data_IF_207512205943
#
_entry.id   IF_207512205943
#
_cell.length_a   1.000
_cell.length_b   1.000
_cell.length_c   1.000
_cell.angle_alpha   90.00
_cell.angle_beta   90.00
_cell.angle_gamma   90.00
#
_symmetry.space_group_name_H-M   'P 1'
#
loop_
_entity.id
_entity.type
_entity.pdbx_description
1 polymer ?
#
# COMPACT_ATOMS: atom_id res chain seq x y z
N UNK A 1 -24.58 1.37 -4.73
CA UNK A 1 -23.43 0.89 -5.90
C UNK A 1 -22.52 1.91 -5.95
N UNK A 2 -21.16 1.68 -5.67
CA UNK A 2 -19.83 2.36 -5.78
C UNK A 2 -18.97 1.70 -6.97
N UNK A 3 -18.70 2.76 -7.95
CA UNK A 3 -17.52 2.76 -9.16
C UNK A 3 -16.60 3.06 -9.02
N UNK A 4 -15.99 2.54 -9.44
CA UNK A 4 -14.16 3.46 -9.34
C UNK A 4 -13.63 2.83 -10.65
N UNK A 5 -13.49 4.14 -11.99
CA UNK A 5 -12.40 4.23 -12.77
C UNK A 5 -11.30 4.78 -12.80
N UNK A 6 -9.86 3.60 -13.01
CA UNK A 6 -8.69 4.64 -13.05
C UNK A 6 -8.78 4.68 -14.33
N UNK A 7 -8.17 6.08 -14.78
CA UNK A 7 -7.35 6.28 -15.87
C UNK A 7 -6.32 7.35 -15.98
N UNK A 8 -5.50 7.50 -17.18
CA UNK A 8 -4.34 8.36 -17.05
C UNK A 8 -4.53 9.75 -16.68
N UNK A 9 -3.97 10.14 -15.98
CA UNK A 9 -3.82 11.84 -15.69
C UNK A 9 -3.16 12.57 -16.91
N UNK A 10 -4.45 13.07 -17.88
CA UNK A 10 -3.85 13.93 -18.81
C UNK A 10 -3.57 15.64 -18.49
N UNK A 11 -3.45 15.70 -17.03
CA UNK A 11 -2.52 17.19 -16.66
C UNK A 11 -3.89 17.87 -15.74
N UNK A 12 -4.88 17.01 -15.78
CA UNK A 12 -6.08 18.23 -15.56
C UNK A 12 -6.96 17.68 -13.54
N UNK A 13 -5.98 16.79 -13.34
CA UNK A 13 -6.39 16.15 -12.23
C UNK A 13 -5.83 16.84 -11.00
N UNK A 14 -6.94 16.85 -10.00
CA UNK A 14 -6.35 17.42 -8.44
C UNK A 14 -6.35 16.61 -7.21
N UNK A 15 -5.14 16.85 -6.32
CA UNK A 15 -5.11 16.91 -5.05
C UNK A 15 -5.91 16.83 -4.27
N UNK A 16 -7.03 16.59 -4.45
CA UNK A 16 -8.74 16.75 -3.65
C UNK A 16 -9.82 15.80 -3.48
N UNK A 17 -10.18 15.75 -2.65
CA UNK A 17 -11.00 14.71 -2.01
C UNK A 17 -12.45 15.22 -2.29
N UNK A 18 -13.00 16.55 -2.93
CA UNK A 18 -14.06 17.33 -2.74
C UNK A 18 -14.38 17.64 -4.02
N UNK A 19 -13.42 17.84 -5.37
CA UNK A 19 -13.87 18.10 -6.61
C UNK A 19 -14.85 17.05 -6.91
N UNK A 20 -16.32 17.35 -7.38
CA UNK A 20 -16.99 17.10 -8.07
C UNK A 20 -16.99 17.50 -9.09
N UNK A 21 -16.86 16.46 -10.36
CA UNK A 21 -16.96 16.19 -11.94
C UNK A 21 -18.11 15.57 -12.29
N UNK A 22 -18.89 16.18 -13.40
CA UNK A 22 -19.67 15.74 -14.32
C UNK A 22 -19.25 14.10 -15.20
N UNK A 23 -20.54 13.03 -14.51
CA UNK A 23 -19.78 11.76 -14.75
C UNK A 23 -19.91 11.56 -16.30
N UNK A 24 -20.11 12.44 -16.92
CA UNK A 24 -19.88 12.84 -18.75
C UNK A 24 -18.49 12.62 -18.67
N UNK A 25 -17.42 12.87 -17.96
CA UNK A 25 -16.03 12.81 -18.45
C UNK A 25 -15.60 11.58 -18.18
N UNK A 26 -16.43 10.58 -17.35
CA UNK A 26 -16.16 9.59 -16.93
C UNK A 26 -16.28 8.14 -18.45
N UNK A 27 -17.94 8.68 -18.72
CA UNK A 27 -17.88 8.09 -19.82
C UNK A 27 -17.58 7.52 -21.39
N UNK A 28 -16.59 8.59 -21.45
CA UNK A 28 -15.50 8.36 -22.90
C UNK A 28 -14.43 7.07 -22.29
N UNK A 29 -14.07 7.05 -20.92
CA UNK A 29 -12.87 6.08 -20.81
C UNK A 29 -13.71 4.38 -20.83
N UNK A 30 -15.12 4.09 -20.77
CA UNK A 30 -15.63 2.76 -20.95
C UNK A 30 -16.59 3.02 -22.23
N UNK A 31 -16.21 3.52 -23.28
CA UNK A 31 -16.98 3.64 -24.68
C UNK A 31 -16.44 2.12 -24.65
N UNK A 32 -17.80 1.38 -25.41
CA UNK A 32 -17.96 -0.04 -25.87
C UNK A 32 -17.82 -1.20 -25.13
N UNK A 33 -18.19 -0.86 -23.48
CA UNK A 33 -18.07 -2.14 -22.29
C UNK A 33 -19.74 -2.30 -22.81
N UNK A 34 -19.72 -3.26 -21.94
CA UNK A 34 -21.25 -3.28 -22.20
C UNK A 34 -22.29 -2.50 -21.29
N UNK A 35 -23.41 -2.50 -21.59
CA UNK A 35 -24.37 -1.13 -21.72
C UNK A 35 -24.53 -1.27 -19.98
N UNK A 36 -24.14 -2.10 -19.33
CA UNK A 36 -24.59 -2.15 -17.55
C UNK A 36 -23.22 -1.33 -16.95
N UNK A 37 -22.16 -0.69 -17.24
CA UNK A 37 -20.87 -0.01 -17.12
C UNK A 37 -21.57 1.32 -17.00
N UNK A 38 -21.97 1.82 -18.18
CA UNK A 38 -22.29 3.25 -18.27
C UNK A 38 -23.54 3.58 -17.49
N UNK A 39 -24.27 2.68 -17.67
CA UNK A 39 -26.15 2.84 -16.57
C UNK A 39 -25.50 3.01 -15.30
N UNK A 40 -24.78 1.98 -14.73
CA UNK A 40 -24.41 2.91 -12.97
C UNK A 40 -23.59 3.81 -13.06
N UNK A 41 -22.71 4.49 -14.13
CA UNK A 41 -22.07 5.57 -14.05
C UNK A 41 -23.23 6.55 -14.02
N UNK A 42 -23.93 6.55 -15.29
CA UNK A 42 -25.31 7.46 -14.89
C UNK A 42 -26.21 7.64 -13.93
N UNK A 43 -26.19 6.72 -13.23
CA UNK A 43 -26.92 6.46 -11.75
C UNK A 43 -26.05 7.26 -10.50
N UNK A 44 -25.23 7.79 -11.15
CA UNK A 44 -24.58 8.44 -10.09
C UNK A 44 -25.44 10.03 -9.29
N UNK A 45 -25.80 9.79 -8.08
CA UNK A 45 -26.14 10.66 -7.40
C UNK A 45 -25.66 12.01 -8.00
N UNK A 46 -26.93 13.18 -8.64
CA UNK A 46 -27.00 14.64 -9.21
C UNK A 46 -26.18 14.68 -10.82
N UNK A 47 -25.59 13.31 -11.41
CA UNK A 47 -24.41 12.78 -12.16
C UNK A 47 -23.22 13.59 -11.84
N UNK A 48 -22.25 13.44 -10.59
CA UNK A 48 -21.46 14.00 -9.91
C UNK A 48 -20.77 12.59 -9.96
N UNK A 49 -19.45 12.62 -9.84
CA UNK A 49 -18.02 11.60 -9.33
C UNK A 49 -17.19 12.75 -9.16
N UNK A 50 -16.05 11.88 -8.12
CA UNK A 50 -15.06 12.55 -7.49
C UNK A 50 -13.50 11.81 -8.46
N UNK A 51 -13.18 13.01 -9.07
CA UNK A 51 -11.67 12.81 -9.93
C UNK A 51 -10.84 13.16 -8.90
N UNK A 52 -9.94 12.41 -8.46
CA UNK A 52 -8.90 12.78 -7.28
C UNK A 52 -7.48 12.40 -7.85
N UNK A 53 -6.91 12.75 -8.21
CA UNK A 53 -5.13 12.46 -8.32
C UNK A 53 -4.25 11.45 -7.78
N UNK A 54 -4.15 10.65 -8.08
CA UNK A 54 -3.55 9.16 -7.52
C UNK A 54 -2.03 9.78 -7.51
N UNK A 55 -1.35 10.23 -6.27
CA UNK A 55 0.07 10.86 -5.36
C UNK A 55 0.43 9.99 -4.69
N UNK A 56 1.60 9.48 -4.80
CA UNK A 56 2.29 8.28 -4.35
C UNK A 56 3.94 8.97 -3.74
N UNK A 57 4.64 8.51 -2.60
CA UNK A 57 5.77 9.10 -2.49
C UNK A 57 6.93 7.90 -2.24
N UNK A 58 8.14 7.91 -2.06
CA UNK A 58 9.22 7.38 -1.85
C UNK A 58 9.09 6.90 -0.20
N UNK A 59 9.57 5.69 0.32
CA UNK A 59 9.65 5.41 1.29
C UNK A 59 10.49 6.14 2.36
N UNK A 60 10.13 6.87 3.78
CA UNK A 60 11.34 7.55 4.15
C UNK A 60 11.69 6.48 5.32
N UNK A 61 13.09 6.32 5.28
CA UNK A 61 13.91 5.53 6.30
C UNK A 61 13.30 6.00 8.05
N UNK A 62 12.98 7.30 8.30
CA UNK A 62 12.84 7.53 9.50
C UNK A 62 11.35 8.32 9.24
N UNK A 63 10.60 8.36 10.30
CA UNK A 63 9.19 8.65 10.33
C UNK A 63 9.21 9.23 11.98
N UNK A 64 9.98 9.08 13.14
CA UNK A 64 10.30 9.85 13.94
C UNK A 64 11.24 10.82 14.23
N UNK A 65 10.60 11.94 15.22
CA UNK A 65 11.72 13.06 14.57
C UNK A 65 13.04 12.72 15.50
N UNK A 66 13.86 13.52 15.49
CA UNK A 66 15.30 13.11 16.16
C UNK A 66 15.60 12.94 17.68
N UNK A 67 14.51 13.64 18.47
CA UNK A 67 14.16 12.93 19.55
C UNK A 67 13.25 12.38 20.11
N UNK A 68 12.43 11.60 19.00
CA UNK A 68 11.61 10.52 19.17
C UNK A 68 10.34 10.65 19.80
N UNK A 69 9.86 12.11 19.55
CA UNK A 69 8.83 12.50 20.66
C UNK A 69 7.63 13.07 19.54
N UNK A 70 7.65 13.23 18.54
CA UNK A 70 6.48 12.94 16.91
C UNK A 70 7.47 11.94 16.13
N UNK A 71 6.24 11.11 15.19
CA UNK A 71 6.46 10.26 14.87
C UNK A 71 5.12 10.46 13.58
N UNK A 72 5.11 10.70 12.64
CA UNK A 72 4.60 10.34 11.10
C UNK A 72 3.60 8.69 11.20
N UNK A 73 2.70 8.83 10.90
CA UNK A 73 2.02 7.36 10.62
C UNK A 73 0.86 7.18 9.38
N UNK A 74 0.38 5.84 9.02
CA UNK A 74 -0.45 6.50 8.25
C UNK A 74 -0.20 6.98 7.00
N UNK A 75 -0.90 7.87 5.58
CA UNK A 75 -0.71 8.34 4.49
C UNK A 75 0.55 9.38 5.07
N UNK A 76 0.68 9.75 6.25
CA UNK A 76 1.75 10.91 6.29
C UNK A 76 2.91 10.70 6.50
N UNK A 77 3.04 9.11 6.37
CA UNK A 77 4.37 8.60 6.73
C UNK A 77 4.58 7.65 5.35
N UNK A 78 3.07 6.85 5.17
CA UNK A 78 3.23 6.18 3.84
C UNK A 78 2.01 6.20 2.64
N UNK A 79 2.55 6.53 1.55
CA UNK A 79 1.23 6.86 0.67
C UNK A 79 1.53 5.60 0.12
N UNK A 80 -0.18 4.70 -0.42
CA UNK A 80 -0.42 3.95 -0.76
C UNK A 80 -1.32 4.37 -2.59
N UNK A 81 -1.12 2.99 -3.26
CA UNK A 81 -2.16 3.40 -4.41
C UNK A 81 -2.96 2.36 -4.06
N UNK A 82 -4.71 2.77 -4.14
CA UNK A 82 -5.83 2.22 -3.85
C UNK A 82 -5.95 0.77 -4.36
N UNK A 83 -4.89 0.21 -5.30
CA UNK A 83 -4.96 -1.30 -6.04
C UNK A 83 -4.11 -2.03 -5.03
N UNK A 84 -3.73 -1.41 -4.09
CA UNK A 84 -2.76 -2.45 -2.34
C UNK A 84 -4.22 -2.82 -2.16
N UNK A 85 -5.07 -2.42 -1.64
CA UNK A 85 -6.07 -2.39 -0.92
C UNK A 85 -5.77 -2.37 0.46
N UNK A 86 -4.49 -2.33 1.20
CA UNK A 86 -4.23 -2.08 2.38
C UNK A 86 -3.57 -1.06 2.60
N UNK A 87 -3.66 0.49 2.46
CA UNK A 87 -3.29 1.63 2.72
C UNK A 87 -3.87 2.18 4.45
N UNK A 88 -5.57 2.07 4.29
CA UNK A 88 -6.16 1.82 5.75
C UNK A 88 -5.85 1.11 6.76
N UNK A 89 -5.29 -0.03 6.51
CA UNK A 89 -4.82 -1.36 7.50
C UNK A 89 -3.44 -1.14 7.44
N UNK A 90 -2.57 -0.51 6.90
CA UNK A 90 -1.17 -0.46 7.77
C UNK A 90 -1.18 0.79 8.43
N UNK A 91 -2.23 2.22 8.03
CA UNK A 91 -2.32 2.74 9.31
C UNK A 91 -2.85 2.65 10.31
N UNK A 92 -3.90 1.39 10.41
CA UNK A 92 -4.31 0.96 11.69
C UNK A 92 -3.24 -0.04 12.33
N UNK A 93 -2.60 -0.37 11.73
CA UNK A 93 -1.19 -1.66 12.20
C UNK A 93 -0.27 -0.50 13.20
N UNK A 94 -0.11 0.41 12.11
CA UNK A 94 0.93 1.48 12.61
C UNK A 94 0.42 2.47 14.32
N UNK A 95 -0.73 2.30 14.30
CA UNK A 95 -1.42 2.83 15.63
C UNK A 95 -0.96 1.54 16.83
N UNK A 96 -1.53 0.08 16.65
CA UNK A 96 -1.49 -0.61 17.26
C UNK A 96 0.02 -0.98 17.68
N UNK A 97 0.33 -0.93 17.02
CA UNK A 97 2.38 -1.65 16.58
C UNK A 97 3.09 -0.31 17.44
N UNK A 98 2.24 1.06 17.21
CA UNK A 98 3.28 2.16 18.05
C UNK A 98 2.90 2.03 19.86
N UNK A 99 1.47 1.23 20.24
CA UNK A 99 1.18 1.60 21.05
C UNK A 99 1.68 0.52 21.72
N UNK A 100 1.91 -0.62 21.19
CA UNK A 100 2.14 -1.84 21.95
C UNK A 100 4.01 -1.49 22.05
N UNK A 101 4.82 -0.68 21.55
CA UNK A 101 6.40 -0.20 21.70
C UNK A 101 6.27 0.67 22.62
N UNK A 102 5.25 2.02 22.47
CA UNK A 102 5.28 2.58 23.71
C UNK A 102 4.80 2.45 25.26
N UNK A 103 3.92 1.34 25.35
CA UNK A 103 3.71 0.30 26.41
C UNK A 103 5.11 -0.51 27.28
N UNK A 104 5.54 -1.23 25.76
CA UNK A 104 7.25 -1.78 26.39
C UNK A 104 7.82 -0.92 26.47
N UNK A 105 8.22 0.19 25.92
CA UNK A 105 9.24 1.26 26.39
C UNK A 105 9.37 2.13 27.44
N UNK A 106 8.31 1.54 27.92
CA UNK A 106 7.72 2.98 29.00
C UNK A 106 7.37 4.05 29.36
N UNK A 107 7.54 4.60 30.17
CA UNK A 107 7.41 6.02 30.11
C UNK A 107 9.16 6.52 30.00
N UNK A 108 10.31 5.95 30.46
CA UNK A 108 11.63 6.11 30.12
C UNK A 108 12.39 5.97 28.62
N UNK A 109 11.99 5.24 27.85
CA UNK A 109 12.65 4.80 26.95
C UNK A 109 11.47 5.21 25.66
N UNK A 110 10.81 6.19 25.53
CA UNK A 110 9.62 6.61 24.52
C UNK A 110 10.75 6.63 23.17
N UNK A 111 11.68 7.62 23.22
CA UNK A 111 12.84 7.41 22.04
C UNK A 111 13.33 6.22 21.32
N UNK A 112 13.48 5.26 22.22
CA UNK A 112 13.89 3.78 21.59
C UNK A 112 12.86 3.09 21.23
N UNK A 113 11.20 3.06 21.89
CA UNK A 113 10.07 2.44 21.60
C UNK A 113 9.43 2.92 19.84
N UNK A 114 9.68 4.22 19.78
CA UNK A 114 9.72 4.91 18.25
C UNK A 114 10.59 4.21 17.27
N UNK A 115 11.72 4.22 17.90
CA UNK A 115 12.38 3.71 16.90
C UNK A 115 11.82 1.97 16.61
N UNK A 116 11.86 1.50 17.58
CA UNK A 116 11.47 0.14 17.06
C UNK A 116 10.10 0.01 16.60
N UNK A 117 9.66 0.55 16.99
CA UNK A 117 8.03 0.89 16.11
C UNK A 117 8.57 0.81 14.07
N UNK A 118 9.15 2.25 14.30
CA UNK A 118 9.64 2.46 12.82
C UNK A 118 10.34 1.32 12.24
N UNK A 119 11.11 0.43 13.17
CA UNK A 119 12.13 -0.33 11.82
C UNK A 119 11.28 -2.00 11.98
N UNK A 120 10.09 -2.32 13.14
CA UNK A 120 8.91 -3.09 12.80
C UNK A 120 8.16 -2.60 11.53
N UNK A 121 8.06 -1.79 11.44
CA UNK A 121 6.57 -1.41 10.54
C UNK A 121 7.61 -0.95 8.57
N UNK A 122 8.51 -0.39 8.85
CA UNK A 122 8.82 0.39 7.20
C UNK A 122 9.33 -0.92 6.44
N UNK A 123 10.03 -2.14 6.80
CA UNK A 123 10.10 -2.84 5.77
C UNK A 123 8.48 -3.55 5.41
N UNK A 124 7.35 -3.67 5.83
CA UNK A 124 6.20 -4.21 6.03
C UNK A 124 5.17 -3.92 5.19
N UNK A 125 5.58 -2.04 5.28
CA UNK A 125 5.04 -1.21 4.49
C UNK A 125 5.37 -1.08 2.99
N UNK A 126 6.94 -0.56 3.00
CA UNK A 126 7.13 -1.48 1.97
C UNK A 126 7.17 -2.11 1.12
N UNK A 127 6.73 -3.41 1.86
CA UNK A 127 5.94 -4.73 0.90
C UNK A 127 5.05 -3.96 0.12
N UNK A 128 4.42 -3.61 1.05
CA UNK A 128 2.62 -3.10 1.12
C UNK A 128 2.45 -2.11 -0.19
N UNK A 129 3.37 -0.85 -0.28
CA UNK A 129 3.35 0.06 -1.32
C UNK A 129 3.83 -0.50 -2.39
N UNK A 130 4.88 -1.31 -2.50
CA UNK A 130 5.23 -2.44 -3.68
C UNK A 130 3.80 -3.31 -4.28
N UNK A 131 3.28 -3.97 -3.32
CA UNK A 131 2.38 -4.90 -3.46
C UNK A 131 0.85 -4.21 -4.86
N UNK A 132 1.04 -2.39 -4.09
CA UNK A 132 -0.45 -1.77 -5.03
C UNK A 132 0.55 -1.38 -6.01
N UNK A 133 1.53 -1.19 -6.44
CA UNK A 133 2.47 -1.31 -8.16
C UNK A 133 1.95 -2.55 -8.78
N UNK A 134 2.45 -3.50 -8.16
CA UNK A 134 2.10 -4.98 -8.82
C UNK A 134 0.43 -5.40 -8.69
N UNK A 135 -0.28 -5.16 -8.29
CA UNK A 135 -1.27 -5.45 -8.88
C UNK A 135 -1.77 -4.43 -9.55
N UNK A 136 -1.90 -3.56 -9.40
CA UNK A 136 -1.82 -2.10 -10.44
C UNK A 136 -1.16 -2.93 -12.13
N UNK A 137 -0.16 -3.15 -12.04
CA UNK A 137 -0.25 -3.82 -13.64
C UNK A 137 -0.35 -5.41 -13.90
N UNK A 138 -0.37 -5.99 -12.90
CA UNK A 138 -1.50 -7.20 -13.40
C UNK A 138 -2.90 -6.40 -13.99
N UNK A 139 -3.79 -5.79 -13.19
CA UNK A 139 -5.00 -5.50 -14.24
C UNK A 139 -4.90 -4.38 -15.07
N UNK A 140 -4.01 -3.59 -15.30
CA UNK A 140 -3.60 -2.92 -16.55
C UNK A 140 -2.73 -3.59 -17.65
N UNK A 141 -2.13 -4.49 -16.95
CA UNK A 141 -1.67 -4.77 -18.83
C UNK A 141 -2.16 -6.75 -18.31
N UNK A 142 -3.43 -6.84 -18.36
CA UNK A 142 -3.94 -7.92 -18.44
C UNK A 142 -4.17 -8.56 -20.16
N UNK A 143 -3.81 -9.28 -20.11
CA UNK A 143 -4.05 -9.86 -21.38
C UNK A 143 -5.73 -11.18 -21.51
N UNK A 144 -6.40 -10.70 -21.95
CA UNK A 144 -7.79 -11.03 -21.99
C UNK A 144 -7.95 -12.49 -22.86
N UNK A 145 -7.26 -12.21 -23.80
CA UNK A 145 -7.58 -13.74 -24.72
C UNK A 145 -7.23 -14.95 -23.80
N UNK A 146 -5.97 -14.36 -22.74
CA UNK A 146 -5.70 -15.27 -21.68
C UNK A 146 -6.80 -15.73 -20.47
N UNK A 147 -7.26 -15.08 -20.39
CA UNK A 147 -8.34 -15.27 -19.16
C UNK A 147 -9.73 -15.98 -19.88
N UNK A 148 -10.02 -15.42 -21.46
CA UNK A 148 -11.26 -16.54 -21.66
C UNK A 148 -10.68 -17.72 -22.27
N UNK A 149 -9.25 -18.17 -22.34
CA UNK A 149 -8.75 -19.40 -22.35
C UNK A 149 -8.76 -20.21 -20.51
N UNK A 150 -9.01 -19.33 -19.85
CA UNK A 150 -9.06 -20.29 -18.05
C UNK A 150 -7.81 -19.85 -17.66
N UNK A 151 -7.02 -18.68 -17.59
CA UNK A 151 -5.96 -17.56 -16.88
C UNK A 151 -6.80 -16.95 -15.56
N UNK A 152 -6.39 -17.48 -14.78
CA UNK A 152 -6.98 -16.50 -13.33
C UNK A 152 -5.82 -15.78 -12.64
N UNK A 153 -6.24 -14.42 -12.23
CA UNK A 153 -5.26 -13.26 -11.87
C UNK A 153 -5.22 -14.11 -9.91
N UNK A 154 -4.09 -13.94 -9.72
CA UNK A 154 -3.84 -13.77 -8.31
C UNK A 154 -4.96 -13.14 -7.48
N UNK A 155 -5.07 -13.19 -6.42
CA UNK A 155 -5.95 -12.37 -5.28
C UNK A 155 -5.59 -11.85 -4.81
N UNK A 156 -5.54 -10.09 -4.58
CA UNK A 156 -5.12 -9.21 -4.03
C UNK A 156 -5.37 -9.75 -2.00
N UNK A 157 -4.35 -9.93 -1.61
CA UNK A 157 -4.05 -9.42 -0.11
C UNK A 157 -3.62 -11.24 0.42
N UNK A 158 -2.59 -11.45 0.02
CA UNK A 158 -1.90 -12.40 0.51
C UNK A 158 -2.06 -12.88 2.11
N UNK A 159 -2.18 -14.06 2.72
CA UNK A 159 -1.97 -14.48 4.01
C UNK A 159 -1.07 -13.72 5.07
N UNK A 160 -0.25 -13.12 4.03
CA UNK A 160 0.44 -12.32 4.95
C UNK A 160 0.29 -10.79 5.36
N UNK A 161 -0.43 -10.08 4.62
CA UNK A 161 -1.42 -9.32 4.58
C UNK A 161 -2.21 -9.72 6.31
N UNK A 162 -3.19 -10.33 5.91
CA UNK A 162 -4.90 -10.71 6.46
C UNK A 162 -4.12 -11.16 7.58
N UNK A 163 -3.39 -12.02 8.10
CA UNK A 163 -3.60 -13.12 8.69
C UNK A 163 -2.48 -12.60 10.22
N UNK A 164 -1.74 -10.96 9.64
CA UNK A 164 -0.82 -10.66 10.52
C UNK A 164 -1.21 -10.11 11.98
N UNK A 165 -0.76 -10.31 12.67
CA UNK A 165 -1.28 -9.24 14.53
C UNK A 165 -0.15 -8.36 14.26
N UNK A 166 -0.57 -7.14 14.22
CA UNK A 166 1.19 -6.21 14.36
C UNK A 166 1.17 -5.73 16.14
N UNK A 167 0.16 -5.81 16.69
CA UNK A 167 0.33 -5.78 18.10
C UNK A 167 0.86 -6.87 18.76
N UNK A 168 0.81 -8.10 18.58
CA UNK A 168 1.36 -9.18 19.09
C UNK A 168 2.88 -9.54 18.58
N UNK A 169 2.90 -8.85 17.09
CA UNK A 169 3.95 -8.97 16.88
C UNK A 169 5.00 -8.10 17.39
N UNK A 170 5.11 -6.99 17.70
CA UNK A 170 5.46 -6.11 18.19
C UNK A 170 5.84 -6.46 19.81
N UNK A 171 5.08 -6.82 20.38
CA UNK A 171 5.07 -7.57 22.22
C UNK A 171 6.56 -8.57 22.08
N UNK A 172 6.15 -9.53 20.95
CA UNK A 172 7.60 -10.54 20.54
C UNK A 172 8.60 -10.23 20.26
N UNK A 173 8.88 -8.97 18.99
CA UNK A 173 9.90 -8.42 18.76
C UNK A 173 10.53 -7.15 19.69
N UNK A 174 9.71 -6.57 20.08
CA UNK A 174 10.52 -5.16 20.86
C UNK A 174 11.69 -5.73 21.30
N UNK A 175 11.84 -6.30 22.36
CA UNK A 175 13.33 -6.28 23.22
C UNK A 175 14.76 -6.82 21.68
N UNK A 176 14.34 -7.79 21.18
CA UNK A 176 15.06 -8.10 20.01
C UNK A 176 15.47 -7.01 19.18
N UNK A 177 14.40 -6.86 18.83
CA UNK A 177 14.50 -4.89 17.60
C UNK A 177 15.31 -4.08 18.80
N UNK A 178 15.16 -3.79 19.87
CA UNK A 178 15.51 -2.66 20.52
C UNK A 178 17.16 -3.11 20.71
N UNK A 179 17.49 -4.16 20.88
CA UNK A 179 18.44 -4.76 21.46
C UNK A 179 19.51 -4.74 19.99
N UNK A 180 19.24 -5.00 18.97
CA UNK A 180 19.40 -4.45 18.04
C UNK A 180 20.21 -3.50 17.39
N UNK A 181 19.15 -2.30 17.87
CA UNK A 181 19.50 -0.83 18.07
C UNK A 181 19.95 0.00 18.08
N UNK A 182 20.51 -0.96 19.52
CA UNK A 182 21.37 -0.40 20.79
C UNK A 182 22.91 -0.82 20.95
N UNK A 183 22.74 -2.41 20.33
CA UNK A 183 23.96 -2.82 20.65
C UNK A 183 24.29 -3.87 19.36
N UNK A 184 23.51 -3.73 18.15
CA UNK A 184 23.86 -4.21 17.04
C UNK A 184 23.94 -6.19 16.87
N UNK A 185 22.70 -6.33 17.72
CA UNK A 185 22.65 -7.90 17.80
C UNK A 185 21.61 -8.23 16.59
N UNK A 186 21.94 -9.16 15.97
CA UNK A 186 20.98 -9.80 14.54
C UNK A 186 19.55 -10.01 14.98
N UNK A 187 19.03 -8.63 14.33
CA UNK A 187 17.20 -8.88 14.01
C UNK A 187 17.15 -9.03 12.47
N UNK A 188 15.95 -9.25 12.11
CA UNK A 188 15.35 -9.43 10.98
C UNK A 188 13.90 -9.71 10.89
N UNK A 189 12.90 -8.60 10.36
CA UNK A 189 11.68 -9.18 10.13
C UNK A 189 11.27 -10.28 9.66
N UNK A 190 10.07 -10.70 10.12
CA UNK A 190 8.99 -11.79 10.03
C UNK A 190 7.89 -11.33 8.81
N UNK A 191 7.54 -10.33 9.50
CA UNK A 191 6.41 -9.94 9.16
C UNK A 191 5.91 -9.02 7.58
N UNK A 192 7.46 -9.43 6.51
CA UNK A 192 7.03 -8.92 5.37
C UNK A 192 6.71 -9.90 4.56
N UNK A 193 6.82 -9.91 2.94
CA UNK A 193 6.21 -10.95 2.42
C UNK A 193 7.21 -12.36 2.64
N UNK A 194 6.62 -13.42 3.02
CA UNK A 194 7.28 -15.04 2.86
C UNK A 194 7.98 -14.88 1.66
N UNK A 195 9.36 -15.22 1.59
CA UNK A 195 10.57 -15.78 0.96
C UNK A 195 11.17 -14.71 0.34
N UNK A 196 10.20 -13.67 0.39
CA UNK A 196 11.05 -12.35 -0.24
C UNK A 196 11.87 -11.84 0.53
N UNK A 197 12.98 -11.10 -0.35
CA UNK A 197 14.33 -10.36 0.60
C UNK A 197 14.36 -8.73 0.43
N UNK A 198 13.66 -7.95 1.23
CA UNK A 198 13.78 -6.52 0.84
C UNK A 198 14.74 -5.82 0.09
N UNK A 199 14.84 -5.37 -0.97
CA UNK A 199 15.45 -4.46 -1.59
C UNK A 199 14.81 -2.90 -1.97
N UNK A 200 16.09 -2.08 -1.25
CA UNK A 200 15.19 -0.82 -1.48
C UNK A 200 14.88 -0.73 -2.89
N UNK A 201 13.84 0.02 -3.16
CA UNK A 201 13.32 0.45 -4.91
C UNK A 201 12.75 2.42 -4.74
N UNK A 202 12.74 2.54 -5.98
CA UNK A 202 12.03 3.92 -5.71
C UNK A 202 11.07 3.58 -6.72
N UNK A 203 9.74 4.64 -6.38
CA UNK A 203 8.73 4.84 -7.62
C UNK A 203 9.21 4.81 -8.31
N UNK A 204 10.10 6.17 -9.05
CA UNK A 204 10.22 6.33 -10.29
C UNK A 204 10.96 5.06 -11.39
N UNK A 205 11.52 3.94 -10.51
CA UNK A 205 11.70 2.80 -11.44
C UNK A 205 10.62 1.68 -11.66
N UNK A 206 9.57 1.97 -10.53
CA UNK A 206 8.42 1.58 -10.70
C UNK A 206 7.46 2.30 -12.09
N UNK A 207 7.43 2.85 -11.78
CA UNK A 207 7.07 3.75 -13.42
C UNK A 207 7.47 3.56 -14.27
N UNK A 208 8.70 3.70 -14.49
CA UNK A 208 9.95 3.50 -15.37
C UNK A 208 9.44 1.64 -16.15
N UNK A 209 9.25 1.00 -15.20
CA UNK A 209 9.00 -0.52 -15.69
C UNK A 209 7.55 -0.64 -16.20
N UNK A 210 6.51 -0.01 -15.52
CA UNK A 210 5.45 0.61 -16.02
C UNK A 210 5.09 0.79 -17.31
N UNK A 211 6.06 1.84 -17.61
CA UNK A 211 5.78 2.65 -19.07
C UNK A 211 6.34 1.70 -19.86
N UNK A 212 7.55 0.75 -19.57
CA UNK A 212 8.06 -0.30 -20.56
C UNK A 212 7.10 -1.08 -20.91
N UNK A 213 5.81 -1.30 -20.36
CA UNK A 213 5.48 -2.35 -20.41
C UNK A 213 5.88 -3.56 -19.47
N UNK A 214 6.69 -3.64 -18.20
CA UNK A 214 7.49 -4.69 -17.94
C UNK A 214 6.60 -5.03 -16.63
N UNK A 215 6.45 -6.32 -16.20
CA UNK A 215 5.82 -6.63 -15.30
C UNK A 215 6.70 -7.00 -14.17
N UNK A 216 6.13 -6.39 -12.79
CA UNK A 216 7.31 -6.46 -11.70
C UNK A 216 6.78 -7.72 -10.82
N UNK A 217 7.59 -8.93 -11.33
CA UNK A 217 7.90 -10.09 -11.25
C UNK A 217 9.58 -9.98 -9.60
N UNK A 218 8.93 -10.36 -8.54
CA UNK A 218 9.52 -10.44 -7.04
C UNK A 218 9.61 -11.86 -6.59
N UNK A 219 10.61 -12.48 -6.20
CA UNK A 219 10.24 -13.45 -5.69
C UNK A 219 9.15 -13.50 -3.77
N UNK A 220 9.26 -14.61 -3.50
CA UNK A 220 8.23 -14.60 -2.33
C UNK A 220 6.65 -14.52 -2.88
N UNK A 221 5.61 -14.69 -1.95
CA UNK A 221 4.25 -15.09 -1.76
C UNK A 221 3.60 -13.75 -1.56
N UNK A 222 3.35 -12.96 -2.72
CA UNK A 222 3.16 -11.82 -2.38
C UNK A 222 1.32 -11.77 -2.71
N UNK A 223 0.99 -12.63 -3.61
CA UNK A 223 -0.44 -13.05 -3.47
C UNK A 223 -1.41 -14.44 -3.01
N UNK A 224 -2.43 -14.42 -2.73
CA UNK A 224 -2.80 -15.82 -1.96
C UNK A 224 -2.87 -16.61 -3.48
N UNK A 225 -3.03 -18.16 -2.79
CA UNK A 225 -3.00 -18.86 -3.81
C UNK A 225 -4.52 -19.26 -3.79
N UNK A 226 -5.57 -19.31 -4.62
CA UNK A 226 -6.80 -20.18 -4.37
C UNK A 226 -6.69 -21.49 -4.01
#
# INVERSE_FOLDING_TARGET
MVFLVTHKDEGTSEETWTNKRSVDECLPYVKGWVPFVSEVIDAAPNCEAIDFKLMWRNLGDTWGSPKGRVIQIGDAAHSFLPTSASGGTMALEDGYSLAACLQKGSRNNIPLAVKVHNHLRAERVSCGQRMGFKTREVWHLTNWDKVEKGQTFPNVGGSWVVDHDPEQYAYDNYEKCASFLTKGTPFKNTNGVPGYTHKPWTIQELLSASERGETLVDEGEWFSTN
#
